data_IF_574187707052
#
_entry.id   IF_574187707052
#
_cell.length_a   1.000
_cell.length_b   1.000
_cell.length_c   1.000
_cell.angle_alpha   90.00
_cell.angle_beta   90.00
_cell.angle_gamma   90.00
#
_symmetry.space_group_name_H-M   'P 1'
#
loop_
_entity.id
_entity.type
_entity.pdbx_description
1 polymer ?
#
# COMPACT_ATOMS: atom_id res chain seq x y z
N UNK A 1 14.19 -1.36 29.13
CA UNK A 1 13.88 -1.94 28.19
C UNK A 1 13.37 -0.35 27.19
N UNK A 2 14.14 -0.30 25.90
CA UNK A 2 13.35 0.79 25.44
C UNK A 2 12.38 0.79 24.70
N UNK A 3 11.30 2.01 25.22
CA UNK A 3 10.19 1.71 24.40
C UNK A 3 10.24 1.93 22.93
N UNK A 4 10.60 1.04 22.30
CA UNK A 4 10.68 1.55 20.75
C UNK A 4 9.08 1.78 20.27
N UNK A 5 8.78 2.92 19.40
CA UNK A 5 7.87 2.79 19.33
C UNK A 5 7.43 2.39 18.17
N UNK A 6 5.99 2.08 17.79
CA UNK A 6 5.77 0.87 16.85
C UNK A 6 6.20 2.11 15.43
N UNK A 7 6.91 1.01 14.21
CA UNK A 7 7.07 1.66 12.62
C UNK A 7 5.83 1.29 12.43
N UNK A 8 5.03 2.56 11.40
CA UNK A 8 4.25 2.41 10.33
C UNK A 8 5.02 1.38 8.73
N UNK A 9 4.43 0.21 8.78
CA UNK A 9 4.84 -0.74 7.37
C UNK A 9 3.71 -0.06 6.38
N UNK A 10 3.95 -0.12 5.36
CA UNK A 10 3.49 0.09 3.73
C UNK A 10 3.52 -1.49 3.57
N UNK A 11 2.30 -2.42 3.25
CA UNK A 11 2.06 -3.77 2.67
C UNK A 11 1.27 -3.49 1.16
N UNK A 12 1.96 -3.84 0.45
CA UNK A 12 0.98 -3.85 -0.72
C UNK A 12 1.13 -5.32 -1.45
N UNK A 13 -0.52 -5.50 -1.93
CA UNK A 13 -1.05 -6.48 -2.83
C UNK A 13 -1.82 -6.64 -3.94
N UNK A 14 -1.33 -7.44 -4.93
CA UNK A 14 -1.94 -7.49 -5.95
C UNK A 14 -2.44 -9.28 -6.24
N UNK A 15 -3.78 -9.39 -6.67
CA UNK A 15 -5.12 -10.49 -6.43
C UNK A 15 -6.18 -9.94 -7.83
N UNK A 16 -6.32 -11.12 -8.22
CA UNK A 16 -7.19 -10.97 -9.14
C UNK A 16 -8.97 -10.19 -8.55
N UNK A 17 -9.60 -9.99 -9.27
CA UNK A 17 -10.75 -9.33 -8.71
C UNK A 17 -11.87 -10.84 -9.10
N UNK A 18 -12.87 -10.79 -8.87
CA UNK A 18 -13.93 -11.97 -9.64
C UNK A 18 -13.97 -11.79 -10.79
N UNK A 19 -13.95 -10.59 -11.19
CA UNK A 19 -13.89 -10.91 -13.19
C UNK A 19 -12.84 -10.90 -13.67
N UNK A 20 -11.56 -11.64 -13.27
CA UNK A 20 -10.42 -11.78 -13.33
C UNK A 20 -9.41 -10.90 -13.86
N UNK A 21 -10.11 -9.54 -13.51
CA UNK A 21 -9.00 -8.14 -13.27
C UNK A 21 -8.30 -7.88 -12.11
N UNK A 22 -6.51 -7.68 -12.48
CA UNK A 22 -5.51 -6.96 -11.45
C UNK A 22 -6.07 -6.25 -10.54
N UNK A 23 -6.27 -6.49 -9.31
CA UNK A 23 -6.68 -5.54 -8.13
C UNK A 23 -5.51 -5.07 -7.34
N UNK A 24 -5.08 -4.27 -7.03
CA UNK A 24 -4.26 -3.68 -6.47
C UNK A 24 -4.58 -3.25 -4.81
N UNK A 25 -4.10 -3.74 -3.67
CA UNK A 25 -4.28 -2.54 -2.08
C UNK A 25 -3.22 -2.39 -1.90
N UNK A 26 -3.08 -1.81 -0.90
CA UNK A 26 -2.75 -0.81 -0.07
C UNK A 26 -2.81 -1.10 1.18
N UNK A 27 -2.21 -1.51 2.40
CA UNK A 27 -2.29 -1.06 3.97
C UNK A 27 -1.67 -0.80 4.53
N UNK A 28 -1.57 -0.28 5.66
CA UNK A 28 -0.95 0.46 6.55
C UNK A 28 -0.15 -0.48 7.83
N UNK A 29 0.49 -0.68 8.58
CA UNK A 29 0.49 -1.60 9.46
C UNK A 29 1.18 -1.12 10.37
N UNK A 30 1.05 -1.01 11.68
CA UNK A 30 1.61 -0.60 12.69
C UNK A 30 2.35 -1.92 13.54
N UNK A 31 3.87 -2.44 13.24
CA UNK A 31 4.81 -2.89 13.77
C UNK A 31 5.70 -2.86 14.47
N UNK A 32 6.88 -3.52 15.42
CA UNK A 32 8.12 -3.16 15.73
C UNK A 32 8.82 -4.09 14.98
N UNK A 33 8.95 -4.82 14.04
CA UNK A 33 9.81 -5.78 13.27
C UNK A 33 9.03 -5.96 12.03
N UNK A 34 10.08 -6.20 11.02
CA UNK A 34 9.62 -6.81 9.72
C UNK A 34 8.50 -7.97 9.60
N UNK A 35 9.26 -8.89 10.62
CA UNK A 35 8.49 -10.33 11.12
C UNK A 35 7.39 -9.90 11.18
N UNK A 36 6.76 -9.02 12.29
CA UNK A 36 5.78 -9.15 12.42
C UNK A 36 4.98 -8.19 11.37
N UNK A 37 5.06 -7.45 10.82
CA UNK A 37 4.50 -6.35 9.76
C UNK A 37 4.40 -7.41 8.87
N UNK A 38 5.26 -8.45 8.34
CA UNK A 38 5.12 -9.27 7.44
C UNK A 38 3.86 -10.69 7.89
N UNK A 39 3.53 -10.57 8.82
CA UNK A 39 2.71 -11.83 9.45
C UNK A 39 1.32 -11.27 9.82
N UNK A 40 1.17 -9.90 10.04
CA UNK A 40 0.09 -9.47 9.96
C UNK A 40 -0.17 -8.82 8.87
N UNK A 41 0.26 -8.71 7.82
CA UNK A 41 0.09 -8.44 6.43
C UNK A 41 -0.61 -9.51 5.78
N UNK A 42 0.34 -10.82 6.10
CA UNK A 42 -0.30 -12.00 5.34
C UNK A 42 -2.08 -12.39 6.14
N UNK A 43 -2.40 -12.08 7.47
CA UNK A 43 -3.48 -12.11 7.73
C UNK A 43 -4.45 -11.02 7.60
N UNK A 44 -4.35 -10.03 6.82
CA UNK A 44 -5.05 -9.19 6.17
C UNK A 44 -5.68 -9.38 4.63
N UNK A 45 -4.52 -10.70 4.72
CA UNK A 45 -4.86 -10.97 2.64
C UNK A 45 -5.61 -11.47 2.73
N UNK A 46 -6.74 -12.17 1.64
CA UNK A 46 -7.34 -13.54 1.36
C UNK A 46 -6.45 -14.44 1.49
N UNK A 47 -5.02 -14.84 0.43
CA UNK A 47 -3.90 -16.06 1.32
C UNK A 47 -2.72 -14.74 1.21
N UNK A 48 -1.69 -15.88 1.64
CA UNK A 48 -0.54 -14.89 1.90
C UNK A 48 0.41 -14.81 0.51
N UNK A 49 -0.02 -15.42 -0.21
CA UNK A 49 0.27 -15.42 -1.67
C UNK A 49 0.17 -14.01 -2.29
N UNK A 50 -0.50 -13.18 -1.40
CA UNK A 50 -0.77 -12.17 -2.35
C UNK A 50 -0.09 -10.63 -2.28
N UNK A 51 0.42 -10.94 -0.94
CA UNK A 51 1.80 -9.96 -0.35
C UNK A 51 2.52 -10.23 -1.34
N UNK A 52 2.52 -8.43 -2.18
CA UNK A 52 3.70 -8.68 -2.73
C UNK A 52 4.93 -7.72 -2.15
N UNK A 53 4.56 -6.84 -1.19
CA UNK A 53 6.09 -6.60 -0.61
C UNK A 53 5.44 -5.56 0.85
N UNK A 54 5.75 -5.70 1.72
CA UNK A 54 5.84 -5.25 2.65
C UNK A 54 7.94 -3.92 3.35
N UNK A 55 7.11 -3.16 3.38
CA UNK A 55 8.36 -1.88 3.55
C UNK A 55 8.18 -0.65 4.99
N UNK A 56 9.10 -0.38 5.55
CA UNK A 56 8.53 1.13 6.55
C UNK A 56 7.93 1.84 5.79
N UNK A 57 7.22 2.41 6.19
CA UNK A 57 6.64 4.00 5.81
C UNK A 57 7.54 4.69 5.84
N UNK A 58 8.53 4.56 4.64
CA UNK A 58 9.01 6.39 4.63
C UNK A 58 8.75 7.84 4.32
N UNK A 59 8.91 8.75 4.81
CA UNK A 59 8.88 10.02 4.61
C UNK A 59 9.19 10.56 2.59
N UNK A 60 10.00 9.56 2.35
CA UNK A 60 10.07 9.55 0.37
C UNK A 60 9.14 9.37 -0.20
N UNK A 61 8.65 8.11 0.35
CA UNK A 61 7.01 7.92 -0.37
C UNK A 61 6.32 8.79 -0.93
N UNK A 62 6.56 10.10 -1.42
CA UNK A 62 6.10 11.13 -2.08
C UNK A 62 5.27 10.37 -2.46
N UNK A 63 4.30 9.74 -3.26
CA UNK A 63 3.13 9.65 -4.60
C UNK A 63 3.40 11.01 -4.99
N UNK A 64 4.19 10.33 -6.50
CA UNK A 64 4.31 11.53 -7.38
C UNK A 64 3.54 11.97 -7.94
N UNK A 65 3.78 13.28 -7.91
CA UNK A 65 2.54 14.46 -7.96
C UNK A 65 1.42 14.14 -9.06
N UNK A 66 0.31 13.46 -8.13
CA UNK A 66 -0.76 13.52 -9.66
C UNK A 66 -1.21 14.75 -10.52
N UNK A 67 -0.67 15.29 -11.20
CA UNK A 67 -0.67 16.29 -11.81
C UNK A 67 -2.16 16.00 -13.10
N UNK A 68 -3.38 16.34 -12.06
CA UNK A 68 -4.52 16.64 -12.69
C UNK A 68 -4.86 17.86 -13.27
N UNK A 69 -4.23 18.08 -14.69
CA UNK A 69 -4.08 18.89 -15.39
C UNK A 69 -5.58 18.30 -16.37
N UNK A 70 -6.29 18.33 -15.61
CA UNK A 70 -8.19 18.69 -16.68
C UNK A 70 -7.56 20.05 -17.53
N UNK A 71 -7.30 19.87 -18.19
CA UNK A 71 -7.20 21.14 -19.56
C UNK A 71 -8.53 20.60 -20.04
N UNK A 72 -9.26 21.23 -19.49
CA UNK A 72 -11.03 21.26 -19.96
C UNK A 72 -11.01 21.81 -21.24
N UNK A 73 -10.91 21.42 -22.70
CA UNK A 73 -11.42 22.35 -23.36
C UNK A 73 -12.15 22.85 -23.66
N UNK A 74 -12.36 24.27 -23.22
CA UNK A 74 -13.19 25.08 -23.37
C UNK A 74 -13.84 25.72 -24.88
N UNK A 75 -14.58 24.35 -25.53
CA UNK A 75 -15.13 24.94 -26.63
C UNK A 75 -16.56 25.45 -26.37
N UNK A 76 -16.10 27.00 -26.53
CA UNK A 76 -17.32 27.74 -26.53
C UNK A 76 -16.71 28.75 -27.46
N UNK A 77 -17.47 29.49 -28.36
CA UNK A 77 -18.34 29.87 -29.50
C UNK A 77 -18.24 30.22 -30.65
#
# INVERSE_FOLDING_TARGET
MPNEAPVTWIAYYIYADEAGGAKTLIREIDALTYHDAYHFASKLAPAEEFVLSVRPKSDEQILGSVRYSVDRMKEDD
#
